data_IF_497566981840
#
_entry.id   IF_497566981840
#
_cell.length_a   1.000
_cell.length_b   1.000
_cell.length_c   1.000
_cell.angle_alpha   90.00
_cell.angle_beta   90.00
_cell.angle_gamma   90.00
#
_symmetry.space_group_name_H-M   'P 1'
#
loop_
_entity.id
_entity.type
_entity.pdbx_description
1 polymer ?
#
# COMPACT_ATOMS: atom_id res chain seq x y z
N UNK A 1 8.84 -17.14 11.94
CA UNK A 1 9.21 -16.36 11.46
C UNK A 1 8.29 -15.54 10.26
N UNK A 2 7.90 -13.89 9.87
CA UNK A 2 7.40 -13.05 9.40
C UNK A 2 8.50 -12.45 8.34
N UNK A 3 8.63 -12.91 6.98
CA UNK A 3 9.17 -12.12 6.16
C UNK A 3 8.40 -10.57 5.95
N UNK A 4 10.17 -10.17 5.69
CA UNK A 4 9.05 -8.62 5.26
C UNK A 4 10.55 -8.30 4.28
N UNK A 5 10.30 -7.10 3.28
CA UNK A 5 10.93 -5.84 2.62
C UNK A 5 10.47 -4.43 3.24
N UNK A 6 12.13 -4.20 3.76
CA UNK A 6 11.98 -2.36 4.35
C UNK A 6 12.06 -1.66 2.89
N UNK A 7 11.01 -1.12 2.38
CA UNK A 7 11.08 0.24 1.20
C UNK A 7 10.90 1.64 2.08
N UNK A 8 11.28 2.23 1.11
CA UNK A 8 10.70 3.90 1.13
C UNK A 8 10.90 4.63 -0.19
N UNK A 9 10.09 5.62 -0.28
CA UNK A 9 9.78 6.10 -1.75
C UNK A 9 9.49 7.59 -0.75
N UNK A 10 10.46 8.86 -1.40
CA UNK A 10 10.78 10.03 -1.10
C UNK A 10 10.48 10.06 0.45
N UNK A 11 10.79 9.47 1.43
CA UNK A 11 11.13 9.52 2.56
C UNK A 11 9.98 8.85 3.04
N UNK A 12 8.58 8.44 2.66
CA UNK A 12 8.00 7.68 3.62
C UNK A 12 8.15 6.12 2.95
N UNK A 13 8.14 5.32 4.49
CA UNK A 13 8.76 4.32 4.98
C UNK A 13 7.58 3.52 4.56
N UNK A 14 8.29 2.29 4.25
CA UNK A 14 6.92 0.85 4.27
C UNK A 14 7.83 -0.56 5.02
N UNK A 15 6.90 -1.16 5.53
CA UNK A 15 6.81 -2.74 5.84
C UNK A 15 5.88 -3.45 4.74
N UNK A 16 6.65 -4.37 3.28
CA UNK A 16 5.95 -4.71 3.05
C UNK A 16 6.17 -6.35 3.34
N UNK A 17 4.97 -6.90 3.27
CA UNK A 17 4.18 -8.24 3.45
C UNK A 17 3.91 -9.10 1.97
N UNK A 18 4.34 -10.46 2.21
CA UNK A 18 3.66 -11.44 0.81
C UNK A 18 2.49 -11.89 1.61
N UNK A 19 1.55 -11.83 1.03
CA UNK A 19 0.14 -12.69 1.46
C UNK A 19 -0.25 -13.18 0.44
N UNK A 20 0.49 -13.37 -1.18
CA UNK A 20 -0.05 -14.02 -1.75
C UNK A 20 0.42 -15.36 -1.93
N UNK A 21 1.63 -15.88 -1.43
CA UNK A 21 2.17 -17.57 -1.33
C UNK A 21 1.59 -17.54 0.18
N UNK A 22 1.21 -17.02 0.91
CA UNK A 22 0.60 -17.69 2.25
C UNK A 22 0.04 -16.54 2.88
N UNK A 23 -0.72 -17.06 3.34
CA UNK A 23 -1.65 -16.32 4.16
C UNK A 23 -1.59 -15.54 4.94
N UNK A 24 -1.76 -14.36 5.29
CA UNK A 24 -1.42 -13.34 6.39
C UNK A 24 -2.42 -13.06 7.14
N UNK A 25 -2.85 -13.62 8.82
CA UNK A 25 -4.06 -12.89 9.88
C UNK A 25 -3.11 -12.12 10.14
N UNK A 26 -2.83 -10.64 10.20
CA UNK A 26 -2.23 -9.99 11.26
C UNK A 26 -3.78 -8.92 11.97
N UNK A 27 -3.34 -9.58 13.28
CA UNK A 27 -4.14 -8.20 14.60
C UNK A 27 -3.79 -7.05 14.20
N UNK A 28 -4.56 -5.80 14.54
CA UNK A 28 -4.22 -4.75 14.81
C UNK A 28 -3.06 -4.66 15.73
N UNK A 29 -3.40 -4.81 16.94
CA UNK A 29 -1.60 -5.05 17.64
C UNK A 29 -0.42 -5.06 16.82
N UNK A 30 -0.49 -6.58 15.87
CA UNK A 30 0.61 -7.05 15.47
C UNK A 30 0.92 -5.90 14.57
N UNK A 31 0.11 -4.80 13.23
CA UNK A 31 0.97 -3.90 12.93
C UNK A 31 1.12 -2.84 13.12
N UNK A 32 0.58 -2.74 14.74
CA UNK A 32 1.10 -1.56 15.55
C UNK A 32 2.27 -1.95 15.82
N UNK A 33 2.95 -2.87 16.52
CA UNK A 33 4.07 -3.79 17.18
C UNK A 33 5.12 -3.47 15.89
N UNK A 34 4.45 -3.69 14.56
CA UNK A 34 5.11 -3.75 13.31
C UNK A 34 5.89 -2.12 13.24
N UNK A 35 4.66 -1.23 12.81
CA UNK A 35 5.00 0.01 12.84
C UNK A 35 6.28 0.90 13.64
N UNK A 36 5.55 0.49 14.81
CA UNK A 36 6.69 0.95 16.48
C UNK A 36 8.13 1.09 15.86
N UNK A 37 8.82 2.60 15.89
CA UNK A 37 9.85 2.64 15.09
C UNK A 37 10.87 2.05 16.34
N UNK A 38 10.96 1.92 17.64
CA UNK A 38 11.52 1.94 19.00
C UNK A 38 12.12 0.53 19.53
N UNK A 39 10.25 -0.48 19.04
CA UNK A 39 10.17 -1.34 19.08
C UNK A 39 9.96 -2.63 18.36
N UNK A 40 9.51 -1.70 17.15
CA UNK A 40 9.30 -2.53 16.27
C UNK A 40 10.38 -2.79 15.21
N UNK A 41 10.01 -2.59 13.87
CA UNK A 41 10.71 -2.62 12.66
C UNK A 41 11.19 -1.12 12.77
N UNK A 42 9.29 -0.09 12.80
CA UNK A 42 9.59 1.14 12.69
C UNK A 42 8.91 1.33 10.89
N UNK A 43 8.21 2.33 10.37
CA UNK A 43 7.48 2.33 9.21
C UNK A 43 6.18 3.14 9.67
N UNK A 44 5.92 4.35 8.51
CA UNK A 44 4.93 5.14 8.44
C UNK A 44 3.39 3.96 8.29
N UNK A 45 3.82 3.08 6.87
CA UNK A 45 2.55 2.66 6.69
C UNK A 45 3.39 0.54 6.78
N UNK A 46 2.40 0.02 6.89
CA UNK A 46 2.47 -1.40 6.69
C UNK A 46 1.92 -1.93 5.30
N UNK A 47 2.30 -2.55 4.43
CA UNK A 47 1.91 -2.44 3.14
C UNK A 47 1.34 -4.41 2.96
N UNK A 48 0.47 -4.82 2.74
CA UNK A 48 -0.08 -6.35 2.46
C UNK A 48 -0.21 -6.30 0.90
N UNK A 49 0.54 -7.02 0.18
CA UNK A 49 0.48 -7.75 -0.85
C UNK A 49 -0.23 -8.95 -1.13
N UNK A 50 -1.35 -8.99 -1.76
CA UNK A 50 -2.21 -9.93 -1.88
C UNK A 50 -2.63 -10.44 -3.41
N UNK A 51 -3.08 -11.48 -3.55
CA UNK A 51 -3.88 -12.30 -5.10
C UNK A 51 -4.54 -11.29 -5.56
N UNK A 52 -4.54 -10.77 -6.34
CA UNK A 52 -5.75 -9.94 -7.17
C UNK A 52 -7.15 -10.71 -7.14
N UNK A 53 -8.21 -10.20 -6.99
CA UNK A 53 -9.78 -10.17 -7.03
C UNK A 53 -10.45 -9.76 -8.50
N UNK A 54 -11.55 -9.79 -9.00
CA UNK A 54 -12.04 -9.34 -9.75
C UNK A 54 -11.36 -8.60 -10.83
N UNK A 55 -10.68 -9.22 -11.34
CA UNK A 55 -9.93 -8.64 -12.56
C UNK A 55 -8.82 -7.65 -12.50
N UNK A 56 -8.64 -7.95 -10.73
CA UNK A 56 -6.88 -7.14 -11.42
C UNK A 56 -5.53 -7.86 -11.01
N UNK A 57 -4.92 -8.01 -10.88
CA UNK A 57 -3.46 -8.48 -10.74
C UNK A 57 -3.38 -8.73 -9.05
N UNK A 58 -3.47 -7.76 -8.31
CA UNK A 58 -2.89 -7.63 -6.88
C UNK A 58 -4.34 -6.82 -6.26
N UNK A 59 -4.21 -7.44 -4.88
CA UNK A 59 -5.10 -6.51 -4.17
C UNK A 59 -3.62 -5.67 -2.77
N UNK A 60 -4.22 -4.67 -3.34
CA UNK A 60 -2.72 -3.88 -2.18
C UNK A 60 -3.73 -3.35 -0.64
N UNK A 61 -3.38 -3.68 0.46
CA UNK A 61 -3.68 -3.32 1.88
C UNK A 61 -2.72 -2.36 2.50
N UNK A 62 -3.37 -1.09 3.08
CA UNK A 62 -2.38 -0.39 3.66
C UNK A 62 -2.93 0.00 5.07
N UNK A 63 -2.03 -0.53 5.97
CA UNK A 63 -2.53 0.52 7.17
C UNK A 63 -1.32 0.88 7.66
N UNK A 64 -2.09 2.24 8.60
CA UNK A 64 -1.31 3.27 8.97
C UNK A 64 -0.60 2.62 10.21
N UNK A 65 0.22 3.52 10.89
CA UNK A 65 1.44 2.72 11.94
C UNK A 65 0.28 2.66 13.34
N UNK A 66 -0.90 3.27 13.44
CA UNK A 66 -2.06 3.30 13.95
C UNK A 66 -3.05 1.70 13.81
N UNK A 67 -2.33 1.04 12.88
CA UNK A 67 -3.25 0.04 12.55
C UNK A 67 -4.50 0.45 11.89
N UNK A 68 -4.82 1.08 11.62
CA UNK A 68 -6.27 1.46 10.48
C UNK A 68 -6.01 1.01 9.02
N UNK A 69 -6.98 0.25 8.69
CA UNK A 69 -6.63 0.44 7.20
C UNK A 69 -7.15 1.71 6.75
N UNK A 70 -6.40 1.95 5.30
CA UNK A 70 -6.47 2.96 4.49
C UNK A 70 -6.80 2.89 3.81
N UNK A 71 -7.32 3.72 2.50
CA UNK A 71 -7.69 3.24 0.46
C UNK A 71 -6.56 3.23 0.09
N UNK A 72 -5.95 4.84 0.58
CA UNK A 72 -4.77 4.78 -0.58
C UNK A 72 -3.70 5.41 0.11
N UNK A 73 -2.19 4.84 -0.22
CA UNK A 73 -1.13 5.58 -0.81
C UNK A 73 0.15 5.26 -1.76
N UNK A 74 0.33 6.49 -2.68
CA UNK A 74 0.81 6.66 -3.78
C UNK A 74 2.19 6.27 -3.92
N UNK A 75 2.65 7.12 -2.83
CA UNK A 75 4.16 6.16 -2.57
C UNK A 75 4.46 4.73 -2.00
N UNK A 76 3.12 4.00 -1.66
CA UNK A 76 3.15 3.04 -1.24
C UNK A 76 3.21 2.02 -2.70
N UNK A 77 1.84 2.64 -3.18
CA UNK A 77 1.87 1.67 -4.60
C UNK A 77 3.35 1.93 -5.60
N UNK A 78 4.38 2.97 -5.12
CA UNK A 78 5.22 2.97 -6.61
C UNK A 78 6.38 1.91 -5.74
N UNK A 79 6.39 1.75 -4.25
CA UNK A 79 7.09 0.60 -3.25
C UNK A 79 6.54 -0.57 -3.74
N UNK A 80 5.43 -0.88 -3.81
CA UNK A 80 4.52 -2.18 -4.61
C UNK A 80 4.65 -2.73 -5.82
N UNK A 81 4.86 -1.68 -6.99
CA UNK A 81 5.30 -1.74 -7.87
C UNK A 81 6.68 -2.85 -8.56
N UNK A 82 7.38 -1.86 -7.60
CA UNK A 82 8.91 -2.78 -7.60
C UNK A 82 8.54 -3.85 -7.02
N UNK A 83 8.11 -3.83 -6.13
CA UNK A 83 8.34 -5.11 -5.07
C UNK A 83 7.51 -6.46 -5.95
N UNK A 84 6.35 -6.34 -6.19
CA UNK A 84 6.17 -7.15 -6.88
C UNK A 84 6.79 -7.43 -7.91
N UNK A 85 7.85 -7.40 -8.93
CA UNK A 85 8.32 -7.54 -9.86
C UNK A 85 9.75 -7.92 -9.33
N UNK A 86 10.59 -7.34 -8.02
CA UNK A 86 11.41 -7.94 -7.60
C UNK A 86 11.61 -9.73 -7.07
N UNK A 87 10.47 -9.44 -6.28
CA UNK A 87 9.81 -10.54 -5.62
C UNK A 87 9.63 -11.78 -6.38
N UNK A 88 9.48 -11.57 -7.80
CA UNK A 88 8.92 -12.36 -8.69
C UNK A 88 7.46 -12.84 -8.56
N UNK A 89 7.11 -12.39 -7.95
CA UNK A 89 5.23 -11.98 -8.00
C UNK A 89 4.79 -11.77 -9.36
N UNK A 90 5.31 -10.89 -9.83
CA UNK A 90 4.97 -10.66 -11.44
C UNK A 90 6.18 -10.74 -12.22
N UNK A 91 5.83 -11.35 -13.76
CA UNK A 91 6.40 -11.42 -14.82
C UNK A 91 6.19 -9.84 -15.73
N UNK A 92 4.66 -9.55 -15.43
CA UNK A 92 4.65 -8.20 -16.16
C UNK A 92 5.05 -6.57 -15.31
N UNK A 93 5.53 -6.08 -15.88
CA UNK A 93 5.90 -4.41 -15.38
C UNK A 93 4.39 -3.13 -15.73
N UNK A 94 3.47 -3.63 -16.43
CA UNK A 94 2.12 -2.96 -16.26
C UNK A 94 1.21 -3.92 -15.49
N UNK A 95 0.89 -3.74 -14.29
CA UNK A 95 0.76 -4.61 -13.20
C UNK A 95 -0.82 -3.22 -12.77
N UNK A 96 -1.95 -4.23 -13.06
CA UNK A 96 -3.19 -3.72 -12.61
C UNK A 96 -3.41 -4.03 -10.98
N UNK A 97 -3.93 -2.80 -10.30
CA UNK A 97 -4.04 -3.64 -8.50
C UNK A 97 -5.18 -2.51 -8.21
N UNK A 98 -5.90 -3.28 -7.10
CA UNK A 98 -6.72 -3.02 -6.30
C UNK A 98 -6.82 -2.38 -5.00
N UNK A 99 -7.23 -1.36 -4.23
CA UNK A 99 -7.34 -0.97 -2.98
C UNK A 99 -8.84 -0.94 -2.18
N UNK A 100 -8.82 -0.99 -1.01
CA UNK A 100 -10.24 -0.86 -0.65
C UNK A 100 -10.91 0.28 -0.54
N UNK A 101 -10.55 1.62 -2.02
CA UNK A 101 -11.48 2.35 -2.35
C UNK A 101 -10.71 2.51 -3.63
N UNK A 102 -9.93 2.30 -4.38
CA UNK A 102 -10.01 2.61 -5.98
C UNK A 102 -8.79 1.24 -6.64
N UNK A 103 -8.89 0.99 -8.39
CA UNK A 103 -8.39 0.49 -9.02
C UNK A 103 -7.22 1.64 -9.80
N UNK A 104 -5.86 1.08 -9.78
CA UNK A 104 -4.58 1.57 -10.18
C UNK A 104 -3.76 0.86 -11.47
N UNK A 105 -3.16 1.41 -11.90
CA UNK A 105 -2.31 0.91 -13.06
C UNK A 105 -1.31 1.22 -12.64
N UNK A 106 -0.35 0.48 -12.50
CA UNK A 106 1.64 0.66 -12.34
C UNK A 106 2.20 0.14 -13.08
N UNK A 107 3.22 1.34 -13.33
CA UNK A 107 4.22 1.01 -15.09
C UNK A 107 5.58 0.91 -14.15
N UNK A 108 6.44 -0.30 -14.20
CA UNK A 108 7.70 -0.43 -13.68
C UNK A 108 8.64 -0.10 -14.74
N UNK A 109 9.26 1.05 -15.23
CA UNK A 109 10.18 1.24 -16.02
C UNK A 109 11.19 0.32 -15.61
N UNK A 110 12.38 0.87 -16.88
CA UNK A 110 13.06 -0.25 -16.59
C UNK A 110 14.40 0.22 -15.98
N UNK A 111 14.34 0.90 -15.22
CA UNK A 111 15.62 1.74 -14.45
C UNK A 111 14.54 1.87 -12.93
N UNK A 112 13.58 1.29 -12.64
CA UNK A 112 13.00 0.99 -11.48
C UNK A 112 12.48 2.00 -11.27
N UNK A 113 12.27 2.94 -11.63
CA UNK A 113 10.80 3.78 -11.06
C UNK A 113 9.37 3.81 -11.49
N UNK A 114 8.70 3.70 -10.80
CA UNK A 114 7.51 3.53 -11.10
C UNK A 114 5.83 4.74 -11.25
N UNK A 115 5.52 4.19 -12.25
CA UNK A 115 4.68 5.46 -12.58
C UNK A 115 3.60 5.20 -12.21
N UNK A 116 2.32 5.42 -11.08
CA UNK A 116 1.19 5.49 -10.99
C UNK A 116 0.07 5.98 -11.66
N UNK A 117 -0.75 5.43 -12.38
CA UNK A 117 -1.88 6.14 -13.32
C UNK A 117 -2.95 6.23 -11.83
N UNK A 118 -2.87 7.14 -11.40
CA UNK A 118 -3.89 7.59 -10.63
C UNK A 118 -5.30 8.43 -11.43
N UNK A 119 -6.44 8.37 -10.64
CA UNK A 119 -7.67 8.41 -10.98
C UNK A 119 -8.41 9.57 -11.40
N UNK A 120 -9.39 9.94 -11.94
CA UNK A 120 -9.34 11.86 -11.66
C UNK A 120 -9.82 12.30 -10.37
N UNK A 121 -9.47 13.27 -10.18
CA UNK A 121 -9.42 13.87 -8.84
C UNK A 121 -11.54 14.18 -8.76
N UNK A 122 -11.66 14.48 -7.35
CA UNK A 122 -12.87 14.52 -7.33
C UNK A 122 -13.26 15.78 -6.75
N UNK A 123 -13.60 17.09 -7.20
CA UNK A 123 -14.03 18.35 -7.01
C UNK A 123 -15.31 18.27 -5.93
N UNK A 124 -15.93 17.59 -6.13
CA UNK A 124 -17.77 17.93 -5.61
C UNK A 124 -17.53 17.91 -4.28
N UNK A 125 -17.93 18.81 -3.59
CA UNK A 125 -17.85 19.25 -2.07
C UNK A 125 -18.11 17.75 -0.99
N UNK A 126 -19.28 17.23 -1.51
CA UNK A 126 -19.62 15.80 -1.06
C UNK A 126 -19.03 14.79 -1.18
N UNK A 127 -17.95 14.77 -1.99
CA UNK A 127 -16.85 13.76 -2.32
C UNK A 127 -15.44 14.07 -1.87
N UNK A 128 -15.45 15.57 -0.77
CA UNK A 128 -14.36 15.95 0.01
C UNK A 128 -15.01 16.57 1.22
N UNK A 129 -15.48 15.77 2.26
CA UNK A 129 -16.34 16.36 3.70
C UNK A 129 -15.17 17.55 4.33
N UNK A 130 -15.70 18.85 4.17
CA UNK A 130 -15.02 19.72 4.97
C UNK A 130 -15.78 19.34 6.58
N UNK A 131 -14.83 19.02 7.86
CA UNK A 131 -14.78 19.11 8.78
C UNK A 131 -15.13 20.32 9.52
N UNK A 132 -15.65 21.02 9.72
CA UNK A 132 -15.74 22.67 10.77
C UNK A 132 -15.84 22.07 11.80
N UNK A 133 -14.86 22.58 12.83
CA UNK A 133 -15.32 22.60 13.89
C UNK A 133 -16.08 23.83 14.36
N UNK A 134 -17.03 23.53 14.90
CA UNK A 134 -18.17 25.32 15.31
C UNK A 134 -16.74 25.94 16.80
N UNK A 135 -17.38 27.44 16.22
CA UNK A 135 -16.68 27.74 16.82
C UNK A 135 -17.20 27.96 17.99
N UNK A 136 -17.10 27.64 19.40
CA UNK A 136 -18.17 28.34 20.30
C UNK A 136 -17.59 29.82 21.09
#
# INVERSE_FOLDING_TARGET
MLEFTKMHSLGNDFVMLNDVRRVLDLSTDQIQRIADRHRGIGCDQVIVAQSGQEGVDFFMRVFNADGTEVGQCGNGARCLGRYLVEQGLSERRTISIRTTTTRLELKVGADWQVQVQMNTPAFAPRRCPLMLNAMN
#
